data_IF_303112310865
#
_entry.id   IF_303112310865
#
_cell.length_a   1.000
_cell.length_b   1.000
_cell.length_c   1.000
_cell.angle_alpha   90.00
_cell.angle_beta   90.00
_cell.angle_gamma   90.00
#
_symmetry.space_group_name_H-M   'P 1'
#
loop_
_entity.id
_entity.type
_entity.pdbx_description
1 polymer ?
#
# COMPACT_ATOMS: atom_id res chain seq x y z
N UNK A 1 37.97 -7.52 61.56
CA UNK A 1 38.20 -7.77 60.01
C UNK A 1 37.63 -6.73 59.16
N UNK A 2 38.75 -6.23 58.55
CA UNK A 2 38.71 -4.79 57.77
C UNK A 2 37.79 -5.09 56.57
N UNK A 3 37.49 -3.95 56.52
CA UNK A 3 36.53 -4.27 55.19
C UNK A 3 37.52 -3.31 54.23
N UNK A 4 37.92 -3.98 52.65
CA UNK A 4 38.78 -3.24 51.97
C UNK A 4 37.83 -1.78 51.05
N UNK A 5 38.73 -0.81 50.65
CA UNK A 5 37.54 0.04 50.37
C UNK A 5 37.40 -0.21 48.53
N UNK A 6 38.06 -1.10 47.81
CA UNK A 6 37.86 -1.63 46.78
C UNK A 6 36.57 -1.56 45.80
N UNK A 7 35.55 -1.57 46.63
CA UNK A 7 34.20 -2.02 46.29
C UNK A 7 33.42 -1.07 45.95
N UNK A 8 33.54 0.09 45.54
CA UNK A 8 33.20 1.77 45.79
C UNK A 8 33.30 2.10 43.71
N UNK A 9 33.58 1.43 43.06
CA UNK A 9 33.89 1.64 42.01
C UNK A 9 33.92 0.78 40.62
N UNK A 10 32.42 0.20 41.23
CA UNK A 10 31.68 -0.48 40.14
C UNK A 10 30.02 -0.70 40.49
N UNK A 11 29.64 0.99 40.89
CA UNK A 11 28.35 1.88 40.72
C UNK A 11 28.23 2.96 39.88
N UNK A 12 29.29 3.22 38.83
CA UNK A 12 28.87 4.13 37.75
C UNK A 12 29.21 3.49 36.48
N UNK A 13 28.41 2.32 36.43
CA UNK A 13 27.81 1.59 34.99
C UNK A 13 26.83 1.17 34.34
N UNK A 14 25.79 1.96 35.12
CA UNK A 14 24.38 1.81 34.96
C UNK A 14 24.30 2.35 33.47
N UNK A 15 24.57 1.19 32.83
CA UNK A 15 23.74 1.80 31.25
C UNK A 15 22.68 2.36 30.66
N UNK A 16 23.07 3.73 30.68
CA UNK A 16 22.46 4.41 29.96
C UNK A 16 21.90 3.78 28.42
N UNK A 17 21.63 2.49 28.09
CA UNK A 17 21.22 2.43 27.07
C UNK A 17 20.47 3.25 26.39
N UNK A 18 20.22 3.91 25.59
CA UNK A 18 19.71 4.76 24.34
C UNK A 18 18.27 4.06 24.58
N UNK A 19 17.13 4.69 24.86
CA UNK A 19 16.17 3.68 24.98
C UNK A 19 15.89 4.50 23.10
N UNK A 20 15.61 3.20 22.28
CA UNK A 20 15.35 3.42 21.04
C UNK A 20 13.91 4.39 20.90
N UNK A 21 13.40 5.51 21.42
CA UNK A 21 12.79 6.29 20.49
C UNK A 21 12.54 6.72 19.05
N UNK A 22 11.90 5.17 18.71
CA UNK A 22 10.97 5.21 16.98
C UNK A 22 9.86 4.41 16.73
N UNK A 23 8.96 5.00 16.52
CA UNK A 23 8.02 5.24 16.06
C UNK A 23 7.38 5.07 14.61
N UNK A 24 6.00 4.42 14.60
CA UNK A 24 5.02 3.64 13.22
C UNK A 24 5.33 2.39 12.92
N UNK A 25 4.10 1.37 13.22
CA UNK A 25 2.55 1.62 13.22
C UNK A 25 1.59 2.21 14.41
N UNK A 26 0.44 3.07 14.31
CA UNK A 26 -0.21 3.87 15.58
C UNK A 26 0.64 4.87 16.25
N UNK A 27 1.64 4.42 17.26
CA UNK A 27 2.61 4.71 17.68
C UNK A 27 3.87 5.71 17.04
N UNK A 28 3.19 6.13 15.90
CA UNK A 28 4.35 6.64 14.90
C UNK A 28 4.49 8.06 13.93
N UNK A 29 3.53 9.04 15.02
CA UNK A 29 3.83 10.44 14.56
C UNK A 29 5.10 10.89 14.58
N UNK A 30 6.31 10.15 15.55
CA UNK A 30 7.29 11.47 15.36
C UNK A 30 8.11 10.87 14.36
N UNK A 31 8.01 9.72 13.54
CA UNK A 31 8.91 8.82 12.45
C UNK A 31 8.37 9.59 11.78
N UNK A 32 6.70 9.63 11.28
CA UNK A 32 6.53 10.29 9.80
C UNK A 32 5.89 11.44 9.63
N UNK A 33 5.27 11.87 11.44
CA UNK A 33 5.19 13.26 10.92
C UNK A 33 3.54 12.82 10.27
N UNK A 34 2.81 12.15 10.49
CA UNK A 34 1.67 11.90 9.75
C UNK A 34 0.21 11.85 11.53
N UNK A 35 -0.16 13.18 11.52
CA UNK A 35 -0.90 14.01 12.17
C UNK A 35 -2.10 12.72 12.97
N UNK A 36 -2.63 12.61 11.83
CA UNK A 36 -4.01 10.84 12.04
C UNK A 36 -3.42 9.95 13.03
N UNK A 37 -2.16 9.39 13.08
CA UNK A 37 -1.83 8.68 14.28
C UNK A 37 -1.74 8.67 15.31
N UNK A 38 -1.63 9.98 16.13
CA UNK A 38 -1.67 10.47 17.31
C UNK A 38 -2.65 10.31 17.68
N UNK A 39 -4.36 10.60 16.73
CA UNK A 39 -5.61 9.98 17.37
C UNK A 39 -5.68 8.38 17.19
N UNK A 40 -5.27 7.79 16.72
CA UNK A 40 -5.88 6.35 16.85
C UNK A 40 -4.39 5.71 18.06
N UNK A 41 -2.91 6.47 18.68
CA UNK A 41 -2.73 6.53 19.78
C UNK A 41 -3.96 6.67 21.02
N UNK A 42 -4.31 7.68 20.96
CA UNK A 42 -4.83 8.57 22.07
C UNK A 42 -6.61 7.73 21.81
N UNK A 43 -6.64 7.00 20.85
CA UNK A 43 -7.86 6.04 21.06
C UNK A 43 -7.73 4.65 21.68
N UNK A 44 -6.39 4.42 21.99
CA UNK A 44 -5.64 2.98 22.17
C UNK A 44 -5.80 3.70 23.96
N UNK A 45 -4.93 4.18 23.90
CA UNK A 45 -4.66 4.63 25.21
C UNK A 45 -5.89 5.09 26.16
N UNK A 46 -7.14 5.76 25.34
CA UNK A 46 -8.58 5.99 26.17
C UNK A 46 -8.79 7.03 26.21
N UNK A 47 -7.67 8.02 25.54
CA UNK A 47 -7.83 9.88 25.85
C UNK A 47 -8.93 10.35 25.01
N UNK A 48 -8.94 9.51 24.10
CA UNK A 48 -10.24 9.96 22.81
C UNK A 48 -11.48 8.77 22.98
N UNK A 49 -12.78 8.95 23.04
CA UNK A 49 -13.75 8.05 23.05
C UNK A 49 -13.96 7.99 21.49
N UNK A 50 -13.75 6.93 20.88
CA UNK A 50 -14.05 6.35 19.28
C UNK A 50 -14.43 5.26 19.32
N UNK A 51 -14.51 4.96 18.10
CA UNK A 51 -14.72 3.42 17.65
C UNK A 51 -13.17 2.36 18.51
N UNK A 52 -13.30 1.67 18.78
CA UNK A 52 -12.45 1.09 19.34
C UNK A 52 -11.40 0.31 17.99
N UNK A 53 -10.07 0.03 17.98
CA UNK A 53 -9.21 -0.43 17.04
C UNK A 53 -9.36 -2.22 17.40
N UNK A 54 -9.72 -2.47 16.10
CA UNK A 54 -9.51 -4.05 16.44
C UNK A 54 -7.98 -4.81 16.34
N UNK A 55 -7.92 -6.22 17.54
CA UNK A 55 -7.13 -6.53 17.68
C UNK A 55 -5.66 -6.45 16.67
N UNK A 56 -6.09 -7.22 15.41
CA UNK A 56 -5.07 -7.20 14.16
C UNK A 56 -4.31 -5.65 13.82
N UNK A 57 -5.29 -4.55 14.63
CA UNK A 57 -5.15 -3.46 13.35
C UNK A 57 -3.77 -2.31 14.85
N UNK A 58 -3.68 -3.13 15.95
CA UNK A 58 -2.59 -2.82 16.81
C UNK A 58 -1.35 -2.34 17.04
N UNK A 59 -0.57 -3.13 15.88
CA UNK A 59 0.95 -3.25 15.87
C UNK A 59 1.45 -1.75 16.11
N UNK A 60 2.42 -1.92 16.84
CA UNK A 60 3.77 -1.49 16.67
C UNK A 60 4.58 -0.93 15.39
N UNK A 61 5.53 0.04 15.34
CA UNK A 61 6.45 0.03 14.30
C UNK A 61 7.61 -1.32 14.30
N UNK A 62 7.54 -1.32 15.59
CA UNK A 62 8.66 -2.48 15.91
C UNK A 62 8.39 -4.05 15.28
N UNK A 63 7.03 -4.03 15.58
CA UNK A 63 6.13 -5.66 15.10
C UNK A 63 5.79 -5.74 13.73
N UNK A 64 6.12 -5.30 13.13
CA UNK A 64 5.96 -4.65 10.97
C UNK A 64 7.71 -5.16 10.97
N UNK A 65 7.64 -6.25 10.23
CA UNK A 65 8.93 -6.81 9.86
C UNK A 65 8.85 -7.51 8.07
N UNK A 66 9.89 -7.97 7.21
CA UNK A 66 9.86 -8.39 6.17
C UNK A 66 9.78 -9.72 6.46
N UNK A 67 9.31 -10.92 6.52
CA UNK A 67 8.98 -12.56 6.61
C UNK A 67 9.75 -13.22 5.55
N UNK A 68 10.48 -12.62 4.04
CA UNK A 68 11.13 -13.28 3.41
C UNK A 68 12.68 -12.71 3.04
N UNK A 69 13.39 -12.48 4.48
CA UNK A 69 14.53 -11.69 4.18
C UNK A 69 15.68 -13.33 4.43
N UNK A 70 16.58 -12.95 3.61
CA UNK A 70 17.94 -13.64 3.68
C UNK A 70 17.68 -14.87 3.03
N UNK A 71 17.91 -16.33 3.77
CA UNK A 71 17.56 -18.01 3.12
C UNK A 71 16.04 -18.03 3.11
N UNK A 72 15.12 -17.18 4.14
CA UNK A 72 14.03 -18.03 3.46
C UNK A 72 13.27 -17.22 2.19
N UNK A 73 14.20 -16.25 1.44
CA UNK A 73 13.52 -15.34 0.39
C UNK A 73 14.09 -15.98 -1.11
N UNK A 74 15.15 -17.24 -0.36
CA UNK A 74 16.10 -17.52 -1.76
C UNK A 74 15.32 -18.46 -2.55
N UNK A 75 15.20 -18.39 -3.93
CA UNK A 75 14.26 -18.99 -4.76
C UNK A 75 12.96 -18.27 -5.46
N UNK A 76 12.81 -17.48 -4.69
CA UNK A 76 11.56 -16.53 -4.62
C UNK A 76 11.59 -15.43 -5.67
N UNK A 77 12.67 -15.28 -6.48
CA UNK A 77 13.23 -14.14 -8.08
C UNK A 77 11.55 -14.69 -8.63
N UNK A 78 10.95 -15.59 -9.02
CA UNK A 78 9.84 -16.07 -10.05
C UNK A 78 9.00 -16.89 -8.63
N UNK A 79 7.73 -16.93 -9.53
CA UNK A 79 6.46 -17.57 -9.02
C UNK A 79 7.10 -19.22 -8.57
N UNK A 80 7.15 -18.98 -7.55
CA UNK A 80 7.14 -20.81 -7.07
C UNK A 80 6.14 -21.74 -8.45
N UNK A 81 6.06 -23.16 -8.53
CA UNK A 81 5.38 -24.14 -8.58
C UNK A 81 4.24 -23.95 -7.53
N UNK A 82 2.85 -24.43 -8.47
CA UNK A 82 2.52 -24.74 -7.50
C UNK A 82 2.08 -25.72 -6.78
N UNK A 83 2.00 -25.82 -5.29
CA UNK A 83 1.75 -27.19 -4.66
C UNK A 83 0.50 -27.70 -4.87
N UNK A 84 0.57 -29.46 -5.15
CA UNK A 84 -0.64 -30.25 -5.77
C UNK A 84 -1.81 -29.97 -4.48
N UNK A 85 -1.67 -29.91 -3.02
CA UNK A 85 -2.32 -30.22 -1.93
C UNK A 85 -2.93 -28.71 -1.77
N UNK A 86 -2.38 -27.71 -1.61
CA UNK A 86 -2.43 -26.43 -1.50
C UNK A 86 -3.85 -25.88 -2.99
N UNK A 87 -3.13 -26.04 -4.08
CA UNK A 87 -3.55 -25.86 -5.35
C UNK A 87 -4.97 -26.72 -5.59
N UNK A 88 -5.22 -27.86 -5.01
CA UNK A 88 -6.09 -28.70 -4.87
C UNK A 88 -7.63 -28.39 -4.21
N UNK A 89 -6.54 -27.80 -3.03
CA UNK A 89 -7.67 -27.17 -1.73
C UNK A 89 -8.47 -25.58 -2.42
N UNK A 90 -7.69 -24.79 -3.17
CA UNK A 90 -7.77 -23.33 -3.22
C UNK A 90 -8.82 -23.86 -4.90
N UNK A 91 -8.48 -24.70 -5.43
CA UNK A 91 -9.35 -24.85 -7.05
C UNK A 91 -10.86 -25.62 -6.31
N UNK A 92 -11.11 -26.44 -5.24
CA UNK A 92 -11.99 -26.67 -4.24
C UNK A 92 -13.35 -25.25 -3.94
N UNK A 93 -12.43 -23.78 -4.11
CA UNK A 93 -13.30 -22.88 -3.37
C UNK A 93 -14.33 -22.54 -4.56
N UNK A 94 -14.20 -22.73 -6.10
CA UNK A 94 -14.41 -21.94 -6.99
C UNK A 94 -15.94 -22.66 -7.48
N UNK A 95 -16.36 -23.87 -7.56
CA UNK A 95 -17.27 -24.28 -8.38
C UNK A 95 -18.94 -23.66 -8.32
N UNK A 96 -18.82 -22.82 -7.39
CA UNK A 96 -20.14 -22.54 -7.67
C UNK A 96 -19.94 -20.81 -7.57
N UNK A 97 -18.80 -20.41 -8.20
CA UNK A 97 -18.27 -18.77 -8.29
C UNK A 97 -17.94 -18.53 -9.90
N UNK A 98 -18.45 -17.31 -10.25
CA UNK A 98 -18.34 -16.93 -11.75
C UNK A 98 -16.77 -17.31 -12.43
N UNK A 99 -16.54 -17.85 -13.48
CA UNK A 99 -15.39 -18.40 -14.12
C UNK A 99 -14.52 -17.00 -14.00
N UNK A 100 -14.89 -15.66 -13.66
CA UNK A 100 -14.12 -14.31 -13.68
C UNK A 100 -12.96 -14.08 -12.34
N UNK A 101 -13.06 -15.00 -11.82
CA UNK A 101 -12.24 -14.72 -10.37
C UNK A 101 -11.38 -15.35 -10.39
N UNK A 102 -9.81 -14.56 -10.20
CA UNK A 102 -8.72 -14.86 -10.46
C UNK A 102 -7.62 -14.64 -9.36
N UNK A 103 -7.05 -15.34 -9.01
CA UNK A 103 -6.41 -15.61 -7.55
C UNK A 103 -5.22 -16.06 -7.65
N UNK A 104 -4.34 -15.56 -6.77
CA UNK A 104 -3.04 -16.30 -6.40
C UNK A 104 -2.58 -16.45 -4.62
N UNK A 105 -2.41 -17.54 -4.56
CA UNK A 105 -1.78 -17.14 -2.88
C UNK A 105 -0.70 -17.83 -2.55
N UNK A 106 0.27 -17.48 -1.54
CA UNK A 106 1.56 -17.79 -1.31
C UNK A 106 1.36 -18.05 0.34
N UNK A 107 1.34 -19.19 0.87
CA UNK A 107 1.73 -19.64 2.17
C UNK A 107 2.89 -19.33 2.66
N UNK A 108 3.93 -18.59 3.45
CA UNK A 108 5.20 -18.28 3.74
C UNK A 108 5.11 -18.62 5.26
N UNK A 109 4.36 -19.34 5.95
CA UNK A 109 4.35 -19.47 7.26
C UNK A 109 5.46 -20.31 7.68
N UNK A 110 6.32 -18.99 8.61
CA UNK A 110 7.90 -19.68 9.42
C UNK A 110 8.05 -21.18 10.25
N UNK A 111 9.06 -22.01 9.88
CA UNK A 111 8.67 -22.93 9.92
C UNK A 111 8.04 -24.24 9.19
N UNK A 112 7.42 -23.90 8.02
CA UNK A 112 7.07 -24.42 6.84
C UNK A 112 7.40 -24.47 5.37
N UNK A 113 7.65 -25.41 4.58
CA UNK A 113 7.91 -24.82 3.37
C UNK A 113 6.68 -23.72 2.48
N UNK A 114 7.59 -23.13 2.11
CA UNK A 114 6.62 -22.37 1.18
C UNK A 114 6.24 -22.82 -0.08
N UNK A 115 4.50 -22.94 0.04
CA UNK A 115 3.43 -23.37 -0.78
C UNK A 115 3.14 -22.33 -1.67
N UNK A 116 2.83 -22.58 -2.87
CA UNK A 116 1.95 -21.35 -3.79
C UNK A 116 0.72 -22.37 -4.27
N UNK A 117 -0.33 -21.24 -4.96
CA UNK A 117 -1.19 -21.87 -5.25
C UNK A 117 -2.26 -20.80 -6.96
N UNK A 118 -2.52 -20.81 -7.58
CA UNK A 118 -3.28 -20.11 -8.52
C UNK A 118 -4.08 -20.37 -9.37
N UNK A 119 -4.66 -19.62 -9.88
CA UNK A 119 -6.32 -19.65 -10.74
C UNK A 119 -6.08 -18.48 -11.71
N UNK A 120 -6.22 -18.60 -13.12
CA UNK A 120 -6.15 -17.40 -13.88
C UNK A 120 -5.11 -16.51 -13.93
N UNK A 121 -3.36 -16.69 -13.34
CA UNK A 121 -2.65 -15.90 -12.87
C UNK A 121 -2.77 -15.10 -14.01
N UNK A 122 -2.16 -15.23 -14.78
CA UNK A 122 -1.80 -13.97 -16.04
C UNK A 122 -3.21 -13.42 -16.47
N UNK A 123 -4.81 -13.21 -15.95
CA UNK A 123 -5.19 -12.63 -16.43
C UNK A 123 -5.19 -11.17 -16.50
N UNK A 124 -5.50 -10.12 -17.04
CA UNK A 124 -5.36 -8.94 -16.90
C UNK A 124 -6.48 -8.46 -16.22
N UNK A 125 -6.23 -7.13 -15.49
CA UNK A 125 -7.84 -6.62 -15.01
C UNK A 125 -7.35 -5.40 -15.09
N UNK A 126 -8.20 -4.42 -14.89
CA UNK A 126 -7.99 -2.99 -14.96
C UNK A 126 -7.81 -2.57 -13.28
N UNK A 127 -6.60 -2.50 -12.52
CA UNK A 127 -6.32 -2.44 -11.25
C UNK A 127 -6.87 -1.73 -10.73
N UNK A 128 -7.18 -0.24 -10.56
CA UNK A 128 -7.97 0.54 -10.36
C UNK A 128 -7.17 1.10 -8.66
N UNK A 129 -7.91 1.24 -7.57
CA UNK A 129 -6.93 1.79 -6.67
C UNK A 129 -6.00 0.83 -5.79
N UNK A 130 -5.87 -0.84 -6.32
CA UNK A 130 -4.69 -1.17 -6.27
C UNK A 130 -3.44 -1.00 -7.10
N UNK A 131 -3.64 -0.19 -8.10
CA UNK A 131 -2.41 0.65 -8.89
C UNK A 131 -1.80 1.39 -7.76
N UNK A 132 -2.22 2.49 -6.98
CA UNK A 132 -1.35 2.73 -6.41
C UNK A 132 -0.48 2.44 -5.92
N UNK A 133 0.07 1.17 -5.07
CA UNK A 133 1.06 0.28 -5.16
C UNK A 133 2.35 0.60 -6.12
N UNK A 134 1.88 0.80 -7.64
CA UNK A 134 2.82 1.09 -8.41
C UNK A 134 3.36 2.27 -8.36
N UNK A 135 2.52 3.70 -7.69
CA UNK A 135 3.13 4.95 -6.99
C UNK A 135 3.75 5.02 -5.36
N UNK A 136 3.42 4.29 -5.12
CA UNK A 136 4.43 4.30 -4.07
C UNK A 136 5.61 3.29 -4.03
N UNK A 137 5.69 2.66 -5.04
CA UNK A 137 6.97 1.77 -5.44
C UNK A 137 7.84 2.55 -6.10
N UNK A 138 7.02 3.52 -7.23
CA UNK A 138 7.83 4.94 -7.78
C UNK A 138 8.35 6.47 -6.65
N UNK A 139 7.23 6.45 -5.84
CA UNK A 139 8.16 7.05 -4.93
C UNK A 139 9.26 7.04 -4.19
N UNK A 140 9.23 5.66 -3.53
CA UNK A 140 10.65 4.92 -3.28
C UNK A 140 11.67 4.63 -3.51
N UNK A 141 11.32 4.16 -4.80
CA UNK A 141 12.22 4.70 -6.03
C UNK A 141 13.39 6.01 -6.11
N UNK A 142 12.38 6.85 -6.64
CA UNK A 142 12.98 8.22 -6.50
C UNK A 142 13.52 8.68 -5.40
N UNK A 143 13.19 8.19 -4.12
CA UNK A 143 13.94 8.40 -3.16
C UNK A 143 15.16 7.99 -2.54
N UNK A 144 15.08 6.34 -3.03
CA UNK A 144 16.86 5.44 -3.28
C UNK A 144 17.60 6.72 -3.99
N UNK A 145 17.19 7.00 -5.27
CA UNK A 145 17.79 8.06 -6.40
C UNK A 145 18.25 9.07 -5.91
N UNK A 146 17.50 9.63 -4.63
CA UNK A 146 18.16 11.19 -4.00
C UNK A 146 18.87 10.70 -3.18
N UNK A 147 18.50 9.93 -2.20
CA UNK A 147 19.87 9.69 -1.00
C UNK A 147 19.77 8.05 -0.79
N UNK A 148 20.82 7.18 -1.85
CA UNK A 148 21.09 6.00 -1.84
C UNK A 148 21.39 5.38 -0.74
N UNK A 149 22.40 6.07 -0.07
CA UNK A 149 22.93 5.70 1.22
C UNK A 149 22.29 6.30 2.47
N UNK A 150 21.19 6.97 2.14
CA UNK A 150 20.75 7.20 3.47
C UNK A 150 18.92 7.00 3.57
N UNK A 151 18.58 6.29 3.98
CA UNK A 151 17.17 6.18 4.26
C UNK A 151 16.71 7.19 5.35
N UNK A 152 17.29 7.30 6.51
CA UNK A 152 17.06 8.55 7.53
C UNK A 152 16.75 10.45 6.62
N UNK A 153 17.12 10.22 5.88
CA UNK A 153 17.74 11.78 5.01
C UNK A 153 16.00 11.51 3.86
N UNK A 154 16.21 10.20 3.41
CA UNK A 154 14.59 9.82 2.39
C UNK A 154 13.53 10.18 3.06
N UNK A 155 12.96 9.60 4.75
CA UNK A 155 12.41 9.27 5.49
C UNK A 155 12.02 11.56 6.20
N UNK A 156 13.06 11.62 6.65
CA UNK A 156 13.37 13.07 6.68
C UNK A 156 12.53 14.18 5.58
N UNK A 157 12.87 13.34 4.49
CA UNK A 157 12.39 14.64 3.34
C UNK A 157 10.78 14.26 3.39
N UNK A 158 10.30 12.98 3.76
CA UNK A 158 9.18 12.64 3.43
C UNK A 158 8.23 13.53 4.54
N UNK A 159 8.83 13.98 5.67
CA UNK A 159 8.23 14.19 6.97
C UNK A 159 8.31 15.48 6.51
N UNK A 160 9.29 16.16 6.23
CA UNK A 160 9.30 17.47 6.16
C UNK A 160 9.01 18.31 4.84
N UNK A 161 8.85 17.75 3.75
CA UNK A 161 8.05 18.25 2.89
C UNK A 161 7.00 18.56 2.29
N UNK A 162 6.48 19.62 2.54
CA UNK A 162 4.92 20.21 2.85
C UNK A 162 4.55 20.25 0.96
N UNK A 163 3.88 19.86 0.28
CA UNK A 163 3.37 20.31 -0.77
C UNK A 163 1.82 20.33 -1.17
N UNK A 164 1.18 21.39 -1.82
CA UNK A 164 -0.36 21.72 -2.15
C UNK A 164 -0.70 20.80 -2.87
N UNK A 165 -1.71 20.37 -3.22
CA UNK A 165 -2.88 19.67 -3.88
C UNK A 165 -2.58 20.21 -5.38
N UNK A 166 -3.16 21.48 -5.62
CA UNK A 166 -3.82 21.89 -6.35
C UNK A 166 -4.48 21.20 -7.42
N UNK A 167 -4.47 21.94 -8.65
CA UNK A 167 -5.17 20.93 -9.72
C UNK A 167 -5.69 19.43 -9.74
N UNK A 168 -4.38 19.18 -9.07
CA UNK A 168 -3.79 17.40 -9.46
C UNK A 168 -5.07 16.68 -8.43
N UNK A 169 -4.98 17.12 -7.58
CA UNK A 169 -5.95 16.55 -6.61
C UNK A 169 -7.66 16.09 -6.74
N UNK A 170 -8.07 16.82 -7.67
CA UNK A 170 -9.76 17.24 -8.37
C UNK A 170 -10.01 16.73 -9.32
N UNK A 171 -11.08 16.20 -9.54
CA UNK A 171 -11.97 15.40 -8.40
C UNK A 171 -11.88 14.20 -8.17
N UNK A 172 -11.73 14.40 -6.68
CA UNK A 172 -11.95 13.01 -5.92
C UNK A 172 -13.26 12.66 -5.27
N UNK A 173 -13.90 11.81 -5.11
CA UNK A 173 -14.73 11.34 -4.37
C UNK A 173 -14.64 10.98 -2.56
N UNK A 174 -13.10 10.83 -2.50
CA UNK A 174 -12.90 10.09 -1.33
C UNK A 174 -12.55 11.14 0.09
N UNK A 175 -12.63 10.82 1.04
CA UNK A 175 -12.63 11.86 1.80
C UNK A 175 -11.69 11.40 2.65
N UNK A 176 -10.42 12.43 3.03
CA UNK A 176 -9.64 12.26 4.13
C UNK A 176 -9.58 12.56 5.84
N UNK A 177 -8.90 11.99 6.64
CA UNK A 177 -8.33 12.28 7.83
C UNK A 177 -7.68 13.74 7.91
N UNK A 178 -8.29 14.61 8.48
CA UNK A 178 -8.02 16.01 8.98
C UNK A 178 -8.14 15.65 10.90
N UNK A 179 -7.11 15.58 11.79
CA UNK A 179 -6.65 16.04 12.93
C UNK A 179 -5.49 16.57 13.68
N UNK A 180 -5.91 17.55 14.39
CA UNK A 180 -4.76 18.43 14.80
C UNK A 180 -4.44 17.93 15.99
N UNK A 181 -2.98 17.55 16.30
CA UNK A 181 -2.39 16.86 17.69
C UNK A 181 -2.51 17.81 18.81
N UNK A 182 -2.91 19.66 18.60
CA UNK A 182 -2.80 20.30 19.98
C UNK A 182 -4.09 20.44 20.34
N UNK A 183 -5.40 20.48 19.59
CA UNK A 183 -6.71 20.99 19.76
C UNK A 183 -7.54 19.69 19.59
N UNK A 184 -6.79 18.49 19.12
CA UNK A 184 -7.58 16.94 18.99
C UNK A 184 -8.72 17.27 18.27
N UNK A 185 -9.12 18.51 17.44
CA UNK A 185 -9.95 18.22 16.76
C UNK A 185 -9.84 17.20 15.16
N UNK A 186 -11.05 16.64 15.04
CA UNK A 186 -10.57 15.54 13.82
C UNK A 186 -12.15 15.92 13.08
N UNK A 187 -11.72 15.88 11.69
CA UNK A 187 -12.64 15.48 10.64
C UNK A 187 -12.19 14.96 9.47
N UNK A 188 -13.64 14.55 8.97
CA UNK A 188 -13.58 14.21 7.47
C UNK A 188 -13.71 14.95 6.47
N UNK A 189 -13.06 15.27 4.72
CA UNK A 189 -13.53 15.94 3.58
C UNK A 189 -12.54 15.74 2.59
N UNK A 190 -13.30 15.95 1.62
CA UNK A 190 -12.58 15.99 0.37
C UNK A 190 -11.70 17.03 0.37
N UNK A 191 -10.50 16.51 -0.12
CA UNK A 191 -9.71 16.93 -0.67
C UNK A 191 -9.94 18.27 -1.29
N UNK A 192 -9.19 19.79 -1.10
CA UNK A 192 -9.30 20.86 -1.79
C UNK A 192 -7.64 21.45 -2.72
N UNK A 193 -8.24 22.16 -3.52
CA UNK A 193 -6.89 22.50 -4.18
C UNK A 193 -5.37 23.46 -3.86
N UNK A 194 -6.40 23.83 -1.86
CA UNK A 194 -5.37 24.56 -1.29
C UNK A 194 -5.00 23.85 -0.29
N UNK A 195 -5.12 22.43 0.07
CA UNK A 195 -4.79 21.69 1.55
C UNK A 195 -3.54 21.29 0.65
N UNK A 196 -2.50 21.59 2.28
CA UNK A 196 -1.26 21.26 2.16
C UNK A 196 -0.92 20.02 3.67
N UNK A 197 -0.13 19.54 3.11
CA UNK A 197 0.33 18.10 3.22
C UNK A 197 2.34 17.58 2.98
N UNK A 198 2.62 17.11 4.06
CA UNK A 198 3.85 16.37 3.91
C UNK A 198 3.65 15.21 3.18
N UNK A 199 4.49 14.99 2.37
CA UNK A 199 4.47 13.94 1.72
C UNK A 199 4.09 12.32 1.93
N UNK A 200 4.46 12.43 3.03
CA UNK A 200 3.68 11.51 4.27
C UNK A 200 2.56 11.30 4.11
N UNK A 201 2.31 12.44 4.79
CA UNK A 201 0.15 12.40 4.86
C UNK A 201 -0.07 12.53 3.30
N UNK A 202 0.50 12.60 2.84
CA UNK A 202 -0.29 12.58 0.84
C UNK A 202 -0.08 10.74 0.57
N UNK A 203 0.85 10.06 1.17
CA UNK A 203 1.42 8.95 0.39
C UNK A 203 0.03 7.91 1.73
N UNK A 204 0.02 8.68 2.80
CA UNK A 204 -0.84 7.86 3.81
C UNK A 204 -2.10 7.73 3.35
N UNK A 205 -2.65 9.48 2.91
CA UNK A 205 -3.81 9.55 2.63
C UNK A 205 -4.48 8.54 0.57
N UNK A 206 -3.37 9.06 -0.17
CA UNK A 206 -3.27 7.52 -0.94
C UNK A 206 -3.56 6.64 -0.70
N UNK A 207 -2.82 5.94 0.23
CA UNK A 207 -2.73 4.33 0.44
C UNK A 207 -3.96 3.82 1.57
N UNK A 208 -4.53 4.63 2.62
CA UNK A 208 -4.87 4.61 3.78
C UNK A 208 -6.43 4.64 3.15
N UNK A 209 -6.78 5.59 3.02
CA UNK A 209 -8.62 5.98 2.36
C UNK A 209 -8.63 5.92 0.99
N UNK A 210 -7.55 5.05 0.60
CA UNK A 210 -7.95 4.84 -0.82
C UNK A 210 -7.85 6.61 -1.84
N UNK A 211 -7.36 7.66 -1.48
CA UNK A 211 -7.83 9.02 -2.33
C UNK A 211 -7.06 9.17 -3.80
N UNK A 212 -7.73 9.36 -4.46
CA UNK A 212 -7.37 9.46 -6.17
C UNK A 212 -6.31 10.83 -5.85
N UNK A 213 -6.79 11.63 -5.66
CA UNK A 213 -6.38 12.85 -5.17
C UNK A 213 -5.55 13.04 -4.92
N UNK A 214 -4.76 12.39 -3.67
CA UNK A 214 -4.06 12.10 -3.05
C UNK A 214 -2.85 11.12 -3.70
N UNK A 215 -3.26 10.54 -4.52
CA UNK A 215 -1.94 9.20 -5.12
C UNK A 215 -1.71 10.06 -6.43
N UNK A 216 -2.63 11.40 -7.02
CA UNK A 216 -1.65 12.57 -8.40
C UNK A 216 -1.06 12.83 -7.43
N UNK A 217 -1.23 13.46 -6.55
CA UNK A 217 -0.46 14.50 -5.93
C UNK A 217 0.77 13.98 -5.80
N UNK A 218 1.22 12.32 -5.21
CA UNK A 218 2.79 11.76 -4.77
C UNK A 218 2.88 11.32 -6.23
N UNK A 219 2.39 10.87 -7.30
CA UNK A 219 2.83 10.90 -8.51
C UNK A 219 2.90 11.95 -9.39
N UNK A 220 2.54 13.02 -9.01
CA UNK A 220 3.34 14.63 -9.11
C UNK A 220 4.64 14.58 -9.17
N UNK A 221 4.52 14.73 -6.91
CA UNK A 221 6.32 14.26 -6.64
C UNK A 221 7.15 13.73 -7.29
N UNK A 222 6.99 12.01 -7.31
CA UNK A 222 7.80 11.25 -7.92
C UNK A 222 8.24 12.08 -9.43
N UNK A 223 7.25 12.81 -10.19
CA UNK A 223 7.92 13.00 -11.70
C UNK A 223 9.01 14.42 -11.21
N UNK A 224 8.73 14.64 -10.46
CA UNK A 224 9.44 16.23 -10.01
C UNK A 224 10.97 15.95 -9.23
N UNK A 225 10.97 15.03 -8.43
CA UNK A 225 12.00 14.31 -8.00
C UNK A 225 13.19 13.54 -9.20
N UNK A 226 12.32 12.63 -9.98
CA UNK A 226 13.02 12.23 -11.28
C UNK A 226 13.72 13.46 -12.04
N UNK A 227 13.05 14.67 -12.26
CA UNK A 227 12.97 15.85 -12.98
C UNK A 227 14.43 16.69 -12.14
N UNK A 228 14.21 17.16 -11.37
CA UNK A 228 15.06 17.95 -10.27
C UNK A 228 16.21 17.48 -9.68
N UNK A 229 15.77 15.98 -9.53
CA UNK A 229 17.25 15.96 -8.78
C UNK A 229 17.65 15.91 -7.43
N UNK A 230 18.94 16.35 -7.45
CA UNK A 230 19.06 17.25 -5.49
C UNK A 230 18.86 18.57 -5.67
N UNK A 231 17.67 18.98 -6.58
CA UNK A 231 17.13 20.13 -6.75
C UNK A 231 16.13 20.00 -5.82
N UNK A 232 15.40 19.03 -6.00
CA UNK A 232 13.92 18.77 -5.34
C UNK A 232 13.71 19.46 -4.02
N UNK A 233 14.17 18.84 -3.18
CA UNK A 233 14.39 19.51 -1.73
C UNK A 233 14.27 21.21 -1.12
N UNK A 234 14.46 21.77 -2.29
CA UNK A 234 14.78 22.91 -2.54
C UNK A 234 13.67 23.53 -3.92
N UNK A 235 12.84 22.90 -4.45
CA UNK A 235 11.93 23.08 -5.88
C UNK A 235 10.85 24.37 -5.13
N UNK A 236 10.67 25.20 -5.38
CA UNK A 236 9.39 26.14 -5.26
C UNK A 236 8.05 25.71 -6.34
N UNK A 237 6.84 26.24 -5.81
CA UNK A 237 5.58 25.54 -6.28
C UNK A 237 5.87 26.27 -7.59
N UNK A 238 6.25 27.71 -7.97
CA UNK A 238 6.21 28.19 -9.13
C UNK A 238 6.63 27.47 -10.12
N UNK A 239 8.16 26.91 -9.55
CA UNK A 239 8.92 26.28 -10.72
C UNK A 239 8.63 24.80 -11.26
N UNK A 240 7.87 24.58 -10.26
CA UNK A 240 7.58 23.07 -10.25
C UNK A 240 6.24 23.04 -11.63
N UNK A 241 5.54 24.05 -11.23
CA UNK A 241 4.06 24.50 -12.44
C UNK A 241 4.59 24.74 -13.60
N UNK A 242 5.32 25.71 -14.04
CA UNK A 242 6.57 26.08 -14.53
C UNK A 242 6.87 24.63 -15.82
N UNK A 243 7.23 23.81 -15.00
CA UNK A 243 7.94 23.11 -15.54
C UNK A 243 6.70 21.91 -16.18
N UNK A 244 5.55 21.80 -15.64
CA UNK A 244 4.15 21.18 -15.89
C UNK A 244 3.71 22.13 -17.18
N UNK A 245 3.77 23.62 -17.13
CA UNK A 245 3.52 24.49 -18.35
C UNK A 245 3.75 24.18 -19.68
N UNK A 246 5.21 23.96 -19.29
CA UNK A 246 6.06 24.52 -20.74
C UNK A 246 6.60 22.75 -21.40
N UNK A 247 6.56 22.03 -20.41
CA UNK A 247 7.16 20.98 -21.01
C UNK A 247 5.84 20.17 -22.12
N UNK A 248 6.56 19.80 -23.56
CA UNK A 248 5.59 19.28 -23.85
C UNK A 248 4.50 17.64 -23.77
N UNK A 249 3.07 17.50 -23.79
CA UNK A 249 2.37 16.74 -23.03
C UNK A 249 2.76 15.30 -23.79
N UNK A 250 3.87 14.70 -24.95
CA UNK A 250 4.03 14.04 -24.91
C UNK A 250 5.85 13.49 -23.69
N UNK A 251 5.86 13.92 -23.80
CA UNK A 251 7.42 14.06 -22.73
C UNK A 251 6.77 13.55 -21.39
N UNK A 252 5.41 14.56 -20.78
CA UNK A 252 5.26 14.70 -19.96
C UNK A 252 4.29 13.12 -19.33
N UNK A 253 3.64 12.60 -20.64
CA UNK A 253 3.44 11.64 -20.94
C UNK A 253 4.35 10.13 -20.35
N UNK A 254 5.73 10.35 -21.26
CA UNK A 254 6.43 9.62 -21.47
C UNK A 254 6.76 9.45 -19.79
N UNK A 255 7.71 10.40 -19.16
CA UNK A 255 7.92 10.72 -17.97
C UNK A 255 6.85 9.97 -16.70
N UNK A 256 5.94 10.42 -17.08
CA UNK A 256 4.77 10.06 -15.44
C UNK A 256 4.47 8.37 -15.85
N UNK A 257 4.86 7.86 -17.06
CA UNK A 257 4.36 6.55 -16.73
C UNK A 257 5.67 5.49 -16.61
N UNK A 258 6.65 6.30 -16.85
CA UNK A 258 8.24 5.52 -16.33
C UNK A 258 8.19 5.33 -15.52
N UNK A 259 8.43 7.02 -14.32
CA UNK A 259 8.46 6.81 -13.01
C UNK A 259 7.41 5.91 -11.74
N UNK A 260 6.55 5.29 -12.38
CA UNK A 260 5.81 4.15 -11.63
C UNK A 260 5.83 3.24 -12.47
N UNK A 261 6.01 2.82 -13.88
CA UNK A 261 6.43 1.19 -14.17
C UNK A 261 7.63 1.11 -14.35
N UNK A 262 8.79 1.93 -14.51
CA UNK A 262 10.40 0.93 -14.11
C UNK A 262 10.57 0.47 -12.97
N UNK A 263 9.60 0.69 -11.94
CA UNK A 263 10.26 -0.01 -10.70
C UNK A 263 9.52 -1.42 -10.76
N UNK A 264 8.81 -1.68 -11.50
CA UNK A 264 8.38 -3.15 -11.74
C UNK A 264 8.74 -3.56 -13.02
N UNK A 265 9.25 -3.07 -13.92
CA UNK A 265 9.97 -3.58 -15.00
C UNK A 265 11.18 -4.11 -14.09
N UNK A 266 11.85 -3.55 -13.46
CA UNK A 266 13.64 -4.09 -12.65
C UNK A 266 13.08 -5.12 -11.97
N UNK A 267 11.82 -5.22 -11.44
CA UNK A 267 11.60 -6.79 -10.76
C UNK A 267 11.31 -8.08 -11.80
N UNK A 268 11.04 -7.75 -12.77
CA UNK A 268 10.74 -8.74 -13.90
C UNK A 268 8.96 -9.02 -13.69
N UNK A 269 8.83 -8.12 -13.59
CA UNK A 269 6.69 -7.96 -13.68
C UNK A 269 6.69 -7.34 -15.05
N UNK A 270 6.20 -7.65 -15.97
CA UNK A 270 5.57 -7.42 -17.15
C UNK A 270 5.10 -6.84 -17.67
N UNK A 271 4.80 -6.13 -18.95
CA UNK A 271 3.72 -4.78 -19.26
C UNK A 271 2.58 -5.14 -19.27
N UNK A 272 2.06 -5.99 -19.31
CA UNK A 272 0.75 -7.06 -19.34
C UNK A 272 0.81 -8.06 -18.22
N UNK A 273 1.75 -8.07 -17.18
CA UNK A 273 1.54 -8.28 -15.97
C UNK A 273 1.01 -7.23 -15.13
N UNK A 274 1.39 -5.73 -15.01
CA UNK A 274 0.67 -5.32 -14.43
C UNK A 274 1.44 -3.66 -14.92
N UNK A 275 0.72 -2.41 -15.52
CA UNK A 275 1.51 -1.42 -16.02
C UNK A 275 0.47 0.12 -15.10
N UNK A 276 0.33 0.71 -14.81
CA UNK A 276 -0.35 1.94 -14.78
C UNK A 276 -0.11 2.94 -15.97
N UNK A 277 -1.39 3.55 -17.02
CA UNK A 277 -1.15 4.46 -17.70
C UNK A 277 -2.27 5.63 -18.04
N UNK A 278 -2.67 5.83 -16.49
CA UNK A 278 -3.43 7.42 -16.71
C UNK A 278 -3.29 7.61 -14.94
N UNK A 279 -3.68 9.22 -14.82
CA UNK A 279 -3.44 9.83 -13.48
C UNK A 279 -4.78 9.62 -12.98
N UNK A 280 -4.87 9.13 -11.63
CA UNK A 280 -5.97 8.81 -10.85
C UNK A 280 -7.33 9.90 -10.68
N UNK A 281 -6.78 11.38 -11.19
CA UNK A 281 -7.88 12.28 -11.15
C UNK A 281 -8.18 12.84 -12.34
N UNK A 282 -9.21 13.57 -12.88
CA UNK A 282 -9.25 14.55 -14.10
C UNK A 282 -8.27 15.45 -14.28
N UNK A 283 -8.37 16.18 -12.91
CA UNK A 283 -7.18 17.14 -13.10
C UNK A 283 -5.94 17.08 -13.55
N UNK A 284 -4.88 15.83 -12.80
CA UNK A 284 -3.97 15.69 -13.17
C UNK A 284 -4.07 15.04 -14.67
N UNK A 285 -5.02 14.34 -15.08
CA UNK A 285 -5.50 13.93 -16.32
C UNK A 285 -5.35 14.85 -17.48
N UNK A 286 -5.73 16.09 -17.34
CA UNK A 286 -5.91 17.41 -18.10
C UNK A 286 -4.45 17.93 -18.12
N UNK A 287 -3.48 17.56 -16.83
CA UNK A 287 -2.53 18.08 -16.90
C UNK A 287 -1.55 16.97 -17.43
N UNK A 288 -1.23 15.39 -17.61
CA UNK A 288 -0.94 14.55 -17.93
C UNK A 288 -1.90 13.90 -18.55
N UNK A 289 -1.51 13.55 -20.43
CA UNK A 289 -2.39 12.61 -20.90
C UNK A 289 -2.41 11.14 -20.81
N UNK A 290 -3.43 10.87 -20.26
CA UNK A 290 -2.73 9.03 -20.38
C UNK A 290 -2.14 8.40 -21.72
N UNK A 291 -1.42 6.92 -21.45
CA UNK A 291 -0.77 6.86 -22.08
C UNK A 291 -0.49 5.05 -22.33
N UNK A 292 -0.85 4.19 -23.24
CA UNK A 292 -0.22 2.67 -22.87
C UNK A 292 -1.87 1.89 -22.02
N UNK A 293 -2.62 2.49 -21.58
CA UNK A 293 -4.03 1.79 -20.49
C UNK A 293 -3.16 1.14 -19.24
N UNK A 294 -4.21 0.90 -18.42
CA UNK A 294 -3.79 0.03 -17.32
C UNK A 294 -4.16 -1.42 -17.63
N UNK A 295 -3.24 -1.83 -16.84
CA UNK A 295 -3.61 -3.36 -16.22
C UNK A 295 -3.06 -4.29 -15.22
N UNK A 296 -4.01 -4.78 -14.57
CA UNK A 296 -2.91 -5.96 -13.59
C UNK A 296 -3.22 -7.02 -13.35
N UNK A 297 -2.58 -8.07 -13.09
CA UNK A 297 -2.50 -9.41 -13.10
C UNK A 297 -2.74 -9.94 -11.51
N UNK A 298 -3.34 -11.35 -11.30
CA UNK A 298 -2.66 -11.87 -9.74
C UNK A 298 -1.33 -12.32 -9.85
N UNK A 299 -0.83 -12.70 -10.88
CA UNK A 299 0.89 -12.84 -10.77
C UNK A 299 1.52 -11.74 -10.64
N UNK A 300 1.66 -10.56 -11.43
CA UNK A 300 2.48 -9.66 -11.43
C UNK A 300 1.88 -9.07 -9.61
N UNK A 301 0.87 -8.91 -9.55
CA UNK A 301 0.60 -8.47 -7.92
C UNK A 301 1.07 -8.95 -6.92
N UNK A 302 0.90 -11.10 -6.74
CA UNK A 302 2.29 -11.82 -6.06
C UNK A 302 3.51 -10.92 -6.14
N UNK A 303 4.10 -11.09 -7.07
CA UNK A 303 5.59 -10.84 -7.30
C UNK A 303 6.08 -9.63 -6.87
N UNK A 304 5.41 -8.56 -6.72
CA UNK A 304 5.12 -7.53 -5.80
C UNK A 304 5.14 -7.57 -4.52
N UNK A 305 4.26 -8.19 -4.24
CA UNK A 305 4.03 -8.44 -3.11
C UNK A 305 5.09 -9.38 -1.97
N UNK A 306 6.17 -10.19 -3.18
CA UNK A 306 6.65 -11.32 -2.72
C UNK A 306 8.28 -10.29 -2.48
N UNK A 307 8.15 -9.58 -3.49
CA UNK A 307 9.96 -8.51 -3.56
C UNK A 307 9.78 -8.05 -2.52
N UNK A 308 8.51 -7.16 -1.78
CA UNK A 308 8.23 -6.31 -0.84
C UNK A 308 8.88 -7.07 0.59
N UNK A 309 8.20 -8.19 0.59
CA UNK A 309 9.02 -9.41 1.71
C UNK A 309 9.91 -9.88 1.35
N UNK A 310 10.81 -9.49 0.65
CA UNK A 310 12.25 -9.91 0.40
C UNK A 310 13.01 -8.81 0.25
N UNK A 311 12.26 -7.32 0.66
CA UNK A 311 13.41 -6.27 0.87
C UNK A 311 14.32 -6.13 -0.71
N UNK A 312 13.29 -6.77 -1.74
CA UNK A 312 13.89 -6.23 -2.93
C UNK A 312 12.86 -5.30 -3.46
N UNK A 313 11.69 -4.83 -3.16
CA UNK A 313 10.98 -4.03 -4.16
C UNK A 313 11.23 -2.90 -4.74
N UNK A 314 12.42 -2.26 -3.38
CA UNK A 314 13.38 -1.32 -4.24
C UNK A 314 14.76 -1.60 -3.22
N UNK A 315 14.60 -1.61 -1.74
CA UNK A 315 15.58 -1.87 -0.93
C UNK A 315 15.08 -2.50 0.24
N UNK A 316 15.49 -2.53 1.66
CA UNK A 316 15.23 -3.22 2.52
C UNK A 316 14.40 -2.65 3.20
N UNK A 317 14.88 -1.36 3.66
CA UNK A 317 14.09 -0.29 4.44
C UNK A 317 12.92 0.35 3.58
N UNK A 318 13.09 0.70 2.56
CA UNK A 318 11.53 1.04 1.67
C UNK A 318 10.56 0.08 1.37
N UNK A 319 11.27 -0.99 1.48
CA UNK A 319 10.07 -2.22 1.36
C UNK A 319 9.46 -2.20 2.50
N UNK A 320 10.15 -1.92 4.24
CA UNK A 320 9.55 -2.24 5.05
C UNK A 320 8.36 -1.13 5.02
N UNK A 321 8.28 0.15 4.77
CA UNK A 321 7.82 1.17 4.79
C UNK A 321 6.89 1.28 4.37
N UNK A 322 6.90 0.83 2.74
CA UNK A 322 5.69 0.41 1.73
C UNK A 322 4.86 -0.26 2.64
N UNK A 323 5.27 -1.58 3.40
CA UNK A 323 4.51 -2.92 4.20
C UNK A 323 3.44 -1.85 5.60
N UNK A 324 4.38 -1.08 5.92
CA UNK A 324 4.11 -0.11 7.05
C UNK A 324 3.13 0.79 6.56
N UNK A 325 2.88 1.58 5.15
CA UNK A 325 2.05 2.12 4.77
C UNK A 325 0.62 0.95 4.29
N UNK A 326 0.77 0.15 4.21
CA UNK A 326 -0.32 -0.71 3.94
C UNK A 326 -1.22 -1.34 5.18
N UNK A 327 -0.12 -1.56 6.24
CA UNK A 327 -0.75 -1.95 7.20
C UNK A 327 -2.36 -0.91 7.83
N UNK A 328 -1.15 0.09 7.29
CA UNK A 328 -2.39 1.29 8.29
C UNK A 328 -3.74 1.88 7.33
N UNK A 329 -3.78 0.92 6.75
CA UNK A 329 -4.86 1.16 5.66
C UNK A 329 -6.29 1.23 6.35
N UNK A 330 -6.69 2.63 6.51
CA UNK A 330 -8.00 2.60 7.06
C UNK A 330 -9.39 1.88 7.04
N UNK A 331 -10.25 1.48 7.87
CA UNK A 331 -11.53 0.33 7.65
C UNK A 331 -10.98 -0.69 7.00
N UNK A 332 -10.92 -1.83 7.37
CA UNK A 332 -11.21 -3.17 6.38
C UNK A 332 -12.11 -3.40 5.83
N UNK A 333 -11.98 -3.11 4.53
CA UNK A 333 -13.15 -3.46 3.35
C UNK A 333 -12.80 -4.80 2.78
N UNK A 334 -14.04 -5.77 2.17
CA UNK A 334 -13.79 -6.62 0.66
C UNK A 334 -12.99 -7.78 1.57
N UNK A 335 -11.90 -8.29 0.47
CA UNK A 335 -11.07 -9.06 1.38
C UNK A 335 -10.38 -9.00 2.84
N UNK A 336 -9.94 -7.93 3.19
CA UNK A 336 -9.55 -7.29 4.55
C UNK A 336 -10.41 -7.62 5.72
N UNK A 337 -11.85 -7.07 4.91
CA UNK A 337 -12.94 -6.73 6.05
C UNK A 337 -13.67 -8.24 6.35
N UNK A 338 -12.84 -9.12 6.38
CA UNK A 338 -13.56 -10.54 6.62
C UNK A 338 -12.91 -10.81 7.96
N UNK A 339 -14.18 -11.22 8.83
CA UNK A 339 -14.30 -11.57 10.54
C UNK A 339 -13.16 -12.60 11.01
N UNK A 340 -12.89 -13.52 9.88
CA UNK A 340 -11.83 -14.63 10.22
C UNK A 340 -10.87 -13.90 10.40
N UNK A 341 -10.61 -12.96 9.63
CA UNK A 341 -9.39 -11.60 10.18
C UNK A 341 -9.09 -11.18 11.18
N UNK A 342 -10.02 -11.01 11.86
CA UNK A 342 -9.98 -9.60 13.18
C UNK A 342 -8.86 -9.59 13.64
N UNK A 343 -8.29 -10.85 14.05
CA UNK A 343 -7.22 -10.59 15.21
C UNK A 343 -6.17 -10.97 14.32
N UNK A 344 -5.76 -11.36 13.15
CA UNK A 344 -4.86 -11.19 11.90
C UNK A 344 -4.17 -9.32 11.89
N UNK A 345 -3.12 -9.32 11.67
CA UNK A 345 -2.23 -7.95 11.22
C UNK A 345 -2.76 -8.62 9.56
N UNK A 346 -3.30 -7.22 8.62
CA UNK A 346 -3.65 -6.97 7.38
C UNK A 346 -3.06 -5.94 6.72
N UNK A 347 -2.13 -6.31 5.98
CA UNK A 347 -1.33 -5.51 5.44
C UNK A 347 -2.07 -5.33 3.57
N UNK A 348 -3.29 -4.13 3.45
CA UNK A 348 -3.50 -4.27 2.56
C UNK A 348 -3.81 -3.03 1.35
N UNK A 349 -4.43 -3.86 -0.07
CA UNK A 349 -4.67 -2.34 -0.92
C UNK A 349 -5.74 -3.35 -1.79
N UNK A 350 -7.26 -1.94 -2.05
CA UNK A 350 -8.52 -2.80 -2.48
C UNK A 350 -8.61 -1.51 -3.43
N UNK A 351 -9.14 -2.09 -4.68
CA UNK A 351 -9.29 -1.46 -6.15
C UNK A 351 -10.92 -1.96 -6.39
N UNK A 352 -11.74 -1.13 -7.26
CA UNK A 352 -12.48 -1.27 -7.82
C UNK A 352 -13.08 -0.19 -9.03
N UNK A 353 -13.69 -0.43 -9.62
CA UNK A 353 -14.09 0.31 -11.04
C UNK A 353 -14.94 -0.55 -11.76
N UNK A 354 -16.19 -0.08 -11.75
CA UNK A 354 -17.26 0.12 -12.64
C UNK A 354 -18.24 0.97 -13.78
N UNK A 355 -18.37 0.51 -14.63
CA UNK A 355 -18.88 0.70 -15.74
C UNK A 355 -20.39 0.68 -15.99
N UNK A 356 -21.54 1.37 -16.07
CA UNK A 356 -22.65 0.75 -17.19
C UNK A 356 -23.25 1.30 -17.88
N UNK A 357 -24.16 0.83 -18.87
CA UNK A 357 -24.77 1.04 -19.77
C UNK A 357 -26.22 1.48 -19.52
N UNK A 358 -26.92 1.69 -20.01
CA UNK A 358 -28.57 1.63 -20.17
C UNK A 358 -28.90 0.02 -20.65
N UNK A 359 -29.59 -0.56 -19.83
CA UNK A 359 -29.88 -1.81 -20.51
C UNK A 359 -31.52 -2.42 -19.62
N UNK A 360 -32.59 -2.63 -20.49
CA UNK A 360 -33.83 -2.79 -20.11
C UNK A 360 -33.65 -3.97 -18.86
N UNK A 361 -34.61 -3.75 -17.87
CA UNK A 361 -34.81 -4.61 -16.83
C UNK A 361 -33.17 -4.64 -15.89
N UNK A 362 -32.54 -3.54 -16.08
CA UNK A 362 -31.32 -3.60 -15.28
C UNK A 362 -30.89 -1.92 -14.78
N UNK A 363 -31.08 -2.12 -13.47
CA UNK A 363 -30.96 -0.74 -12.55
C UNK A 363 -29.24 -0.76 -12.16
N UNK A 364 -28.37 0.22 -12.38
CA UNK A 364 -26.95 0.62 -12.06
C UNK A 364 -26.71 0.71 -11.00
N UNK A 365 -25.68 -0.41 -10.09
CA UNK A 365 -26.04 0.30 -8.36
C UNK A 365 -23.84 0.39 -8.94
N UNK A 366 -23.74 0.80 -7.22
CA UNK A 366 -22.24 0.62 -6.86
C UNK A 366 -21.69 -0.83 -7.17
N UNK A 367 -20.28 -0.88 -7.34
CA UNK A 367 -19.82 -2.63 -8.04
C UNK A 367 -20.47 -3.27 -8.54
N UNK A 368 -21.66 -2.64 -8.97
CA UNK A 368 -22.75 -3.61 -10.26
C UNK A 368 -22.40 -2.94 -11.83
N UNK A 369 -20.93 -2.80 -12.19
CA UNK A 369 -21.29 -2.54 -13.38
C UNK A 369 -21.95 -4.04 -15.01
N UNK A 370 -22.71 -3.62 -15.87
CA UNK A 370 -22.65 -4.05 -16.61
C UNK A 370 -22.04 -3.79 -18.61
N UNK A 371 -20.90 -3.24 -17.70
CA UNK A 371 -20.02 -2.98 -19.42
C UNK A 371 -18.41 -3.58 -18.62
N UNK A 372 -18.10 -3.16 -17.31
CA UNK A 372 -16.98 -3.27 -16.45
C UNK A 372 -17.72 -3.69 -14.99
N UNK A 373 -16.69 -4.39 -14.09
CA UNK A 373 -16.77 -4.41 -12.65
C UNK A 373 -16.00 -5.24 -11.96
N UNK A 374 -14.88 -4.28 -12.02
CA UNK A 374 -13.51 -4.78 -11.37
C UNK A 374 -13.40 -4.66 -10.26
N UNK A 375 -13.28 -5.63 -9.23
CA UNK A 375 -12.92 -5.84 -7.85
C UNK A 375 -11.86 -6.40 -7.53
N UNK A 376 -10.65 -5.60 -6.90
CA UNK A 376 -9.51 -6.06 -6.35
C UNK A 376 -8.73 -5.89 -5.15
N UNK A 377 -8.36 -7.15 -5.05
CA UNK A 377 -7.79 -6.42 -3.50
C UNK A 377 -6.11 -7.62 -3.31
N UNK A 378 -5.90 -6.56 -2.75
CA UNK A 378 -4.30 -7.69 -2.06
C UNK A 378 -3.88 -7.47 -0.77
N UNK A 379 -3.32 -8.41 -0.14
CA UNK A 379 -3.68 -8.54 1.34
C UNK A 379 -1.89 -9.77 1.31
N UNK A 380 -1.31 -9.44 2.84
CA UNK A 380 -0.47 -9.78 3.38
C UNK A 380 -1.14 -10.22 4.84
N UNK A 381 -1.28 -11.27 5.03
CA UNK A 381 -1.84 -11.65 6.81
C UNK A 381 -0.83 -12.56 7.13
N UNK A 382 -0.88 -11.96 8.32
CA UNK A 382 0.28 -12.25 9.70
C UNK A 382 -0.73 -12.15 10.99
N UNK A 383 -0.92 -13.68 11.46
CA UNK A 383 -1.76 -13.87 12.67
C UNK A 383 -0.89 -14.22 13.40
N UNK A 384 -1.40 -13.82 14.86
CA UNK A 384 -0.76 -14.30 16.13
C UNK A 384 -0.21 -15.12 16.18
N UNK A 385 -0.95 -16.25 16.05
CA UNK A 385 -0.50 -17.78 16.34
C UNK A 385 0.42 -18.39 15.07
N UNK A 386 0.92 -17.72 14.17
CA UNK A 386 1.93 -18.21 13.21
C UNK A 386 1.75 -17.34 11.67
N UNK A 387 0.11 -18.60 11.19
CA UNK A 387 0.17 -18.85 10.12
C UNK A 387 0.27 -16.89 9.21
N UNK A 388 0.86 -17.03 8.35
CA UNK A 388 1.31 -15.91 7.08
C UNK A 388 1.20 -16.27 5.69
N UNK A 389 0.55 -15.54 5.44
CA UNK A 389 0.39 -15.50 3.34
C UNK A 389 -0.13 -14.76 2.82
N UNK A 390 0.55 -14.73 1.44
CA UNK A 390 0.00 -13.21 0.98
C UNK A 390 -1.48 -13.82 -0.02
N UNK A 391 -2.07 -12.91 -0.95
CA UNK A 391 -2.40 -13.25 -1.63
C UNK A 391 -3.40 -11.87 -2.86
N UNK A 392 -3.67 -12.55 -4.08
CA UNK A 392 -4.08 -11.55 -5.05
C UNK A 392 -5.52 -11.96 -5.22
N UNK A 393 -6.66 -11.02 -5.27
CA UNK A 393 -7.82 -11.83 -5.92
C UNK A 393 -8.53 -10.64 -6.75
N UNK A 394 -8.68 -10.73 -7.60
CA UNK A 394 -9.02 -9.97 -8.90
C UNK A 394 -10.10 -10.48 -9.81
N UNK A 395 -11.17 -9.90 -9.90
CA UNK A 395 -12.59 -9.98 -10.66
C UNK A 395 -13.26 -9.50 -11.60
N UNK A 396 -13.52 -9.39 -12.54
CA UNK A 396 -14.51 -8.68 -13.07
C UNK A 396 -16.15 -9.34 -13.58
N UNK A 397 -16.58 -9.55 -12.61
CA UNK A 397 -18.48 -9.88 -12.68
C UNK A 397 -19.16 -9.09 -13.22
N UNK A 398 -19.73 -8.87 -14.00
CA UNK A 398 -20.94 -8.13 -14.56
C UNK A 398 -22.03 -8.38 -13.52
N UNK A 399 -23.04 -7.11 -13.46
CA UNK A 399 -24.06 -7.09 -12.69
C UNK A 399 -23.98 -7.51 -10.97
N UNK A 400 -22.71 -7.75 -10.44
CA UNK A 400 -22.57 -8.55 -9.02
C UNK A 400 -21.90 -7.68 -8.12
N UNK A 401 -22.04 -7.53 -7.11
CA UNK A 401 -21.13 -7.00 -6.33
C UNK A 401 -20.58 -8.02 -5.30
N UNK A 402 -19.15 -7.69 -6.00
CA UNK A 402 -18.14 -9.39 -5.49
C UNK A 402 -17.27 -8.74 -4.48
N UNK A 403 -17.60 -7.55 -3.47
CA UNK A 403 -17.36 -7.39 -1.91
C UNK A 403 -17.77 -8.68 -1.45
N UNK A 404 -18.95 -9.35 -1.58
CA UNK A 404 -19.24 -10.11 -0.67
C UNK A 404 -18.67 -11.36 -0.81
N UNK A 405 -18.16 -11.53 -2.09
CA UNK A 405 -17.71 -12.86 -2.74
C UNK A 405 -15.89 -13.19 -2.27
N UNK A 406 -15.41 -11.71 -2.14
CA UNK A 406 -14.28 -11.53 -1.68
C UNK A 406 -14.01 -11.47 -0.51
N UNK A 407 -15.06 -11.09 0.35
CA UNK A 407 -15.20 -11.63 1.97
C UNK A 407 -15.15 -12.67 2.31
N UNK A 408 -16.12 -13.53 1.73
CA UNK A 408 -16.33 -15.06 1.69
C UNK A 408 -15.03 -15.88 1.38
N UNK A 409 -14.47 -15.25 0.19
CA UNK A 409 -13.14 -15.70 -0.25
C UNK A 409 -12.23 -16.05 0.68
N UNK A 410 -11.82 -14.41 1.72
CA UNK A 410 -10.96 -14.78 2.44
C UNK A 410 -11.04 -15.54 3.42
N UNK A 411 -12.40 -15.31 4.00
CA UNK A 411 -12.49 -16.60 5.69
C UNK A 411 -11.98 -17.99 4.91
N UNK A 412 -12.63 -18.55 3.72
CA UNK A 412 -12.02 -20.07 2.89
C UNK A 412 -10.75 -19.82 2.74
N UNK A 413 -10.20 -18.85 2.22
CA UNK A 413 -8.52 -19.13 1.96
C UNK A 413 -7.92 -18.98 3.08
N UNK A 414 -8.44 -18.11 4.30
CA UNK A 414 -7.52 -18.59 5.85
C UNK A 414 -8.19 -19.46 6.33
N UNK A 415 -9.51 -20.12 6.53
CA UNK A 415 -8.96 -21.99 6.31
C UNK A 415 -8.83 -22.89 6.11
N UNK A 416 -8.03 -22.42 4.50
CA UNK A 416 -7.07 -23.56 3.85
C UNK A 416 -5.75 -23.37 3.89
N UNK A 417 -5.72 -21.84 4.93
CA UNK A 417 -4.50 -22.23 5.42
C UNK A 417 -3.61 -22.41 6.86
N UNK A 418 -4.94 -22.42 7.50
CA UNK A 418 -5.00 -22.58 9.31
C UNK A 418 -5.05 -24.21 9.29
N UNK A 419 -5.59 -24.69 8.66
CA UNK A 419 -5.56 -25.96 8.69
C UNK A 419 -4.19 -26.92 7.79
#
# INVERSE_FOLDING_TARGET
>A
MKISPVSILLLAALSCLPFPSKTYPIDGFDFSGIRRLVRLQLILEGEIKDTPIIPGAQKSINDIQLNLLDSRGEGLDSLPQPDPGLQRALNGLFPSLHESYSVTLLDITEGKPVRYAQRQPNRGFQPGSVGKLAVVAGLFCELENLYPDSFELRQELLKTRTVRAGPWAIYDEHTVPFFDPETKKFFKRQVQEKDVFSLFEWADHMLSVSNNGAAAVVWREVILMRVFGEAYPELTEEQAEEYFRTTPKGELSELAISVVNDPLRDLGISEDEWRLGKMFTRGASNIIPPKGGSTGSPAGLMKYMIAMERGKLIDPQSSLEIKRLMYMTDRRIRYAGSSALTDAAVYFKSGSLYKCRPEEGYECGKYKGNVENYMNSVAIIEHPDGPTYLVALMSNVLKKNSNIDHNALASRIDKIIRN
#
